data_IF_738915372933
#
_entry.id   IF_738915372933
#
_cell.length_a   1.000
_cell.length_b   1.000
_cell.length_c   1.000
_cell.angle_alpha   90.00
_cell.angle_beta   90.00
_cell.angle_gamma   90.00
#
_symmetry.space_group_name_H-M   'P 1'
#
loop_
_entity.id
_entity.type
_entity.pdbx_description
1 polymer ?
#
# COMPACT_ATOMS: atom_id res chain seq x y z
N UNK A 1 -21.89 4.27 15.22
CA UNK A 1 -20.57 3.67 14.19
C UNK A 1 -21.48 2.76 13.43
N UNK A 2 -21.40 2.93 11.81
CA UNK A 2 -22.29 1.67 11.30
C UNK A 2 -21.30 0.99 10.41
N UNK A 3 -21.76 -0.04 9.38
CA UNK A 3 -21.59 -0.38 8.09
C UNK A 3 -22.61 -0.72 6.94
N UNK A 4 -22.53 -0.30 6.33
CA UNK A 4 -23.43 0.04 5.04
C UNK A 4 -22.80 -1.13 3.68
N UNK A 5 -23.90 -1.35 3.06
CA UNK A 5 -23.00 -1.75 1.48
C UNK A 5 -24.01 -1.04 0.62
N UNK A 6 -23.39 -1.34 -0.57
CA UNK A 6 -24.04 -1.14 -2.03
C UNK A 6 -23.38 -2.08 -2.92
N UNK A 7 -23.74 -2.65 -4.30
CA UNK A 7 -23.30 -2.99 -5.35
C UNK A 7 -22.36 -1.90 -5.80
N UNK A 8 -21.34 -2.34 -6.11
CA UNK A 8 -20.11 -1.74 -7.25
C UNK A 8 -20.33 -2.18 -8.37
N UNK A 9 -19.78 -3.39 -9.29
CA UNK A 9 -19.64 -3.73 -10.36
C UNK A 9 -19.99 -5.56 -10.46
N UNK A 10 -19.79 -6.16 -11.61
CA UNK A 10 -19.37 -7.16 -11.87
C UNK A 10 -18.14 -7.12 -12.65
N UNK A 11 -17.66 -8.44 -12.15
CA UNK A 11 -16.51 -9.01 -12.52
C UNK A 11 -16.05 -9.47 -13.67
N UNK A 12 -15.23 -9.35 -14.41
CA UNK A 12 -15.52 -9.97 -16.30
C UNK A 12 -16.17 -11.52 -16.09
N UNK A 13 -16.08 -12.18 -15.22
CA UNK A 13 -16.38 -13.80 -14.84
C UNK A 13 -17.76 -13.57 -13.98
N UNK A 14 -18.65 -12.69 -14.17
CA UNK A 14 -19.80 -12.45 -14.05
C UNK A 14 -20.43 -12.64 -12.30
N UNK A 15 -19.03 -12.48 -11.48
CA UNK A 15 -19.07 -12.31 -10.04
C UNK A 15 -19.74 -11.61 -9.44
N UNK A 16 -20.63 -10.95 -8.56
CA UNK A 16 -20.87 -9.21 -7.85
C UNK A 16 -20.04 -8.67 -7.29
N UNK A 17 -19.44 -8.00 -7.30
CA UNK A 17 -18.62 -6.95 -6.26
C UNK A 17 -19.68 -5.74 -5.07
N UNK A 18 -19.24 -5.96 -4.31
CA UNK A 18 -19.57 -5.08 -3.39
C UNK A 18 -18.92 -3.85 -2.69
N UNK A 19 -19.18 -3.11 -2.37
CA UNK A 19 -18.54 -2.37 -1.41
C UNK A 19 -19.03 -1.93 -0.08
N UNK A 20 -18.39 -1.64 0.69
CA UNK A 20 -18.64 -1.90 2.54
C UNK A 20 -18.32 -0.57 2.78
N UNK A 21 -19.16 0.28 3.54
CA UNK A 21 -18.39 1.79 4.55
C UNK A 21 -18.63 1.46 5.24
N UNK A 22 -17.44 1.73 6.29
CA UNK A 22 -17.63 1.53 7.69
C UNK A 22 -17.79 3.48 8.16
N UNK A 23 -18.58 3.69 8.79
CA UNK A 23 -18.82 4.54 8.71
C UNK A 23 -18.72 5.50 10.44
N UNK A 24 -18.40 5.83 11.17
CA UNK A 24 -17.79 6.39 12.16
C UNK A 24 -18.70 7.59 13.19
N UNK A 25 -18.85 7.55 14.92
CA UNK A 25 -19.58 8.61 15.24
C UNK A 25 -19.55 10.21 14.52
N UNK A 26 -18.81 9.81 14.35
CA UNK A 26 -18.48 12.21 13.51
C UNK A 26 -18.98 11.59 12.09
N UNK A 27 -19.64 10.58 11.40
CA UNK A 27 -20.17 10.94 9.81
C UNK A 27 -18.40 10.95 9.27
N UNK A 28 -17.62 10.40 10.04
CA UNK A 28 -16.08 10.24 8.79
C UNK A 28 -16.72 8.45 8.27
N UNK A 29 -15.47 8.66 6.90
CA UNK A 29 -15.67 6.99 6.72
C UNK A 29 -14.66 6.77 5.87
N UNK A 30 -14.76 5.26 6.01
CA UNK A 30 -14.18 4.61 4.89
C UNK A 30 -14.58 3.37 3.88
N UNK A 31 -14.60 3.32 2.61
CA UNK A 31 -15.32 2.24 1.63
C UNK A 31 -14.57 1.72 1.01
N UNK A 32 -14.62 0.29 1.31
CA UNK A 32 -13.87 -0.79 0.47
C UNK A 32 -14.66 -1.70 -0.08
N UNK A 33 -14.12 -2.81 -1.29
CA UNK A 33 -14.42 -3.68 -2.34
C UNK A 33 -13.84 -4.61 -1.54
N UNK A 34 -14.94 -5.60 -1.92
CA UNK A 34 -14.69 -7.06 -1.45
C UNK A 34 -13.39 -7.99 -2.71
N UNK A 35 -13.61 -6.52 -4.06
CA UNK A 35 -12.53 -6.93 -4.77
C UNK A 35 -11.28 -6.87 -4.61
N UNK A 36 -10.09 -7.10 -4.75
CA UNK A 36 -8.90 -6.71 -4.72
C UNK A 36 -8.86 -5.80 -2.82
N UNK A 37 -10.17 -5.92 -2.12
CA UNK A 37 -9.73 -5.09 -0.89
C UNK A 37 -9.29 -3.66 -1.25
N UNK A 38 -10.04 -3.33 -2.40
CA UNK A 38 -9.47 -1.98 -2.96
C UNK A 38 -10.09 -0.79 -1.93
N UNK A 39 -9.78 0.11 -1.19
CA UNK A 39 -10.43 1.52 -0.65
C UNK A 39 -10.66 2.15 -1.63
N UNK A 40 -11.65 2.31 -1.38
CA UNK A 40 -12.54 3.57 -2.40
C UNK A 40 -12.47 4.97 -2.59
N UNK A 41 -13.07 4.93 -1.13
CA UNK A 41 -12.89 6.28 -0.49
C UNK A 41 -12.35 6.53 1.00
N UNK A 42 -11.74 7.49 1.48
CA UNK A 42 -11.77 7.98 2.85
C UNK A 42 -12.09 9.01 3.37
N UNK A 43 -13.56 9.54 3.96
CA UNK A 43 -13.74 11.02 3.93
C UNK A 43 -13.43 11.52 5.64
N UNK A 44 -12.44 12.06 5.67
CA UNK A 44 -12.43 12.70 7.02
C UNK A 44 -11.98 14.18 6.71
N UNK A 45 -12.47 14.74 8.13
CA UNK A 45 -12.61 16.38 8.40
C UNK A 45 -11.73 16.83 8.50
N UNK A 46 -11.59 18.32 7.66
CA UNK A 46 -10.66 19.01 7.77
C UNK A 46 -10.66 19.79 9.06
N UNK A 47 -9.59 20.87 9.46
CA UNK A 47 -9.69 21.76 10.47
C UNK A 47 -11.16 22.71 10.55
N UNK A 48 -12.15 22.87 9.72
CA UNK A 48 -13.03 23.80 9.60
C UNK A 48 -14.21 22.43 9.87
N UNK A 49 -14.06 21.08 10.36
CA UNK A 49 -14.77 20.11 10.23
C UNK A 49 -15.79 19.05 8.80
N UNK A 50 -14.86 19.98 7.71
CA UNK A 50 -15.59 19.89 6.59
C UNK A 50 -15.07 18.46 6.26
N UNK A 51 -15.76 17.56 5.35
CA UNK A 51 -14.91 15.91 4.78
C UNK A 51 -14.79 16.66 3.80
N UNK A 52 -13.64 15.08 3.50
CA UNK A 52 -13.32 15.74 1.90
C UNK A 52 -12.72 14.45 2.03
N UNK A 53 -12.56 13.62 0.66
CA UNK A 53 -12.35 12.52 0.66
C UNK A 53 -10.42 12.53 0.15
N UNK A 54 -9.79 11.97 0.96
CA UNK A 54 -8.41 11.93 0.81
C UNK A 54 -7.76 10.74 -0.23
N UNK A 55 -8.67 9.81 -0.46
CA UNK A 55 -7.94 8.73 -1.36
C UNK A 55 -8.51 8.95 -2.82
N UNK A 56 -7.27 8.18 -3.44
CA UNK A 56 -7.88 8.57 -4.57
C UNK A 56 -8.07 7.02 -5.36
N UNK A 57 -8.96 6.98 -5.93
CA UNK A 57 -9.84 5.39 -6.53
C UNK A 57 -10.28 5.62 -8.06
N UNK A 58 -10.92 4.76 -8.67
CA UNK A 58 -11.75 4.96 -9.81
C UNK A 58 -12.84 4.02 -9.26
N UNK A 59 -13.94 4.61 -10.43
CA UNK A 59 -15.23 4.38 -10.02
C UNK A 59 -15.43 3.24 -11.13
N UNK A 60 -14.74 2.82 -11.91
CA UNK A 60 -14.88 1.41 -12.99
C UNK A 60 -14.17 0.36 -12.59
N UNK A 61 -15.33 -0.74 -12.04
CA UNK A 61 -14.35 -2.28 -12.41
C UNK A 61 -13.51 -2.58 -13.14
N UNK A 62 -14.27 -2.49 -14.31
CA UNK A 62 -13.59 -2.84 -15.02
C UNK A 62 -12.02 -2.78 -15.54
N UNK A 63 -11.48 -1.45 -15.09
CA UNK A 63 -10.00 -1.01 -15.43
C UNK A 63 -9.17 -1.35 -14.11
N UNK A 64 -10.02 -1.79 -12.77
CA UNK A 64 -9.57 -2.93 -11.63
C UNK A 64 -9.16 -3.88 -11.94
N UNK A 65 -10.15 -4.69 -12.72
CA UNK A 65 -9.90 -5.97 -13.26
C UNK A 65 -9.22 -6.66 -14.33
N UNK A 66 -8.70 -5.69 -14.65
CA UNK A 66 -7.44 -5.44 -16.46
C UNK A 66 -6.56 -5.46 -15.56
N UNK A 67 -6.55 -5.06 -13.94
CA UNK A 67 -4.49 -4.47 -13.81
C UNK A 67 -4.23 -3.37 -14.28
N UNK A 68 -5.01 -2.18 -14.66
CA UNK A 68 -4.97 -0.94 -15.26
C UNK A 68 -4.90 0.07 -14.03
N UNK A 69 -5.32 -0.04 -12.97
CA UNK A 69 -5.45 1.07 -12.07
C UNK A 69 -4.34 1.11 -11.48
N UNK A 70 -2.98 0.77 -11.72
CA UNK A 70 -2.10 1.11 -11.09
C UNK A 70 -2.06 1.04 -9.40
N UNK A 71 -2.70 -0.44 -9.07
CA UNK A 71 -2.81 -1.36 -7.71
C UNK A 71 -3.70 -0.35 -6.88
N UNK A 72 -4.56 0.93 -7.26
CA UNK A 72 -4.93 2.16 -6.90
C UNK A 72 -5.92 1.74 -5.34
N UNK A 73 -5.36 1.83 -4.57
CA UNK A 73 -6.25 0.97 -3.14
C UNK A 73 -5.92 -0.29 -3.05
N UNK A 74 -5.56 -1.20 -3.76
CA UNK A 74 -5.74 -2.36 -3.22
C UNK A 74 -4.46 -3.11 -2.14
N UNK A 75 -5.06 -4.22 -1.89
CA UNK A 75 -4.28 -5.27 -0.89
C UNK A 75 -3.40 -5.86 -1.93
N UNK A 76 -1.70 -5.79 -1.73
CA UNK A 76 -1.03 -6.49 -2.49
C UNK A 76 -0.45 -7.54 -1.69
N UNK A 77 0.00 -8.61 -2.50
CA UNK A 77 0.17 -10.05 -1.94
C UNK A 77 0.44 -10.93 -2.87
N UNK A 78 1.19 -12.25 -3.29
CA UNK A 78 1.68 -12.21 -1.94
C UNK A 78 2.65 -11.69 -1.44
N UNK A 79 3.88 -10.97 -1.89
CA UNK A 79 4.51 -10.48 -2.14
C UNK A 79 4.58 -8.31 -2.30
N UNK A 80 4.66 -7.97 -1.84
CA UNK A 80 4.25 -6.38 -1.86
C UNK A 80 5.99 -6.05 -2.42
N UNK A 81 5.84 -5.04 -3.25
CA UNK A 81 7.45 -4.54 -4.25
C UNK A 81 7.35 -5.71 -5.11
N UNK A 82 9.29 -5.27 -5.30
CA UNK A 82 9.74 -6.50 -6.46
C UNK A 82 10.79 -7.21 -6.13
N UNK A 83 10.23 -8.45 -6.76
CA UNK A 83 11.74 -9.81 -6.45
C UNK A 83 12.23 -10.09 -7.57
N UNK A 84 13.92 -9.44 -7.81
CA UNK A 84 14.68 -8.74 -8.76
C UNK A 84 14.56 -10.36 -9.45
N UNK A 85 14.78 -10.61 -10.92
CA UNK A 85 14.67 -11.90 -11.79
C UNK A 85 13.36 -12.64 -11.62
N UNK A 86 12.29 -12.40 -11.09
CA UNK A 86 11.45 -12.98 -11.32
C UNK A 86 11.34 -14.01 -10.97
N UNK A 87 12.18 -14.69 -9.85
CA UNK A 87 12.75 -15.89 -9.24
C UNK A 87 13.25 -15.87 -7.84
N UNK A 88 12.98 -16.63 -7.53
CA UNK A 88 13.53 -17.50 -5.65
C UNK A 88 13.97 -18.50 -5.60
N UNK A 89 15.40 -18.50 -4.98
CA UNK A 89 15.39 -20.08 -4.12
C UNK A 89 15.02 -20.17 -2.64
N UNK A 90 14.33 -21.26 -2.58
CA UNK A 90 13.60 -21.33 -0.94
C UNK A 90 14.11 -23.17 -0.67
N UNK A 91 14.66 -23.17 0.37
CA UNK A 91 15.07 -24.63 0.79
C UNK A 91 15.73 -25.48 -0.06
N UNK A 92 16.02 -25.20 -0.89
CA UNK A 92 17.19 -25.33 -2.23
C UNK A 92 16.63 -26.03 -3.61
N UNK A 93 15.14 -25.71 -3.20
CA UNK A 93 14.25 -25.50 -4.60
C UNK A 93 14.49 -23.75 -4.96
N UNK A 94 14.50 -24.13 -6.78
CA UNK A 94 14.43 -22.69 -7.54
C UNK A 94 12.73 -22.63 -7.74
N UNK A 95 12.35 -21.31 -7.52
CA UNK A 95 10.81 -21.01 -7.88
C UNK A 95 10.86 -19.98 -8.79
N UNK A 96 10.45 -20.25 -10.05
CA UNK A 96 10.21 -19.00 -11.19
C UNK A 96 9.01 -18.38 -10.96
N UNK A 97 8.43 -17.12 -11.21
CA UNK A 97 7.85 -16.30 -10.92
C UNK A 97 7.43 -15.86 -11.88
N UNK A 98 5.92 -15.28 -11.83
CA UNK A 98 5.78 -14.17 -13.52
C UNK A 98 6.61 -12.80 -13.32
N UNK A 99 6.81 -12.97 -14.45
CA UNK A 99 7.69 -11.76 -15.01
C UNK A 99 5.97 -10.25 -15.33
N UNK A 100 6.42 -9.47 -14.49
CA UNK A 100 5.03 -8.38 -14.91
C UNK A 100 5.56 -6.68 -14.78
N UNK A 101 7.19 -6.72 -14.60
CA UNK A 101 7.71 -5.44 -14.51
C UNK A 101 9.16 -5.55 -14.74
N UNK A 102 9.23 -5.61 -16.23
CA UNK A 102 10.04 -6.28 -17.01
C UNK A 102 11.00 -7.32 -17.05
N UNK A 103 12.16 -7.57 -16.55
CA UNK A 103 12.52 -8.80 -16.03
C UNK A 103 12.61 -9.44 -14.69
N UNK A 104 11.70 -8.56 -13.84
CA UNK A 104 11.09 -8.55 -12.19
C UNK A 104 9.72 -9.21 -12.62
N UNK A 105 9.19 -9.46 -10.89
CA UNK A 105 8.05 -9.66 -10.63
C UNK A 105 7.69 -8.27 -9.57
N UNK A 106 6.42 -7.64 -9.73
CA UNK A 106 5.85 -6.94 -8.87
C UNK A 106 4.92 -7.21 -8.31
N UNK A 107 4.86 -6.75 -6.93
CA UNK A 107 3.22 -7.03 -6.55
C UNK A 107 2.74 -8.02 -6.62
N UNK A 108 3.15 -9.67 -6.24
CA UNK A 108 2.56 -10.85 -6.43
C UNK A 108 2.52 -11.23 -8.10
N UNK A 109 2.84 -10.45 -9.04
CA UNK A 109 2.22 -10.87 -10.13
C UNK A 109 1.15 -10.22 -10.65
N UNK A 110 1.15 -10.65 -12.55
CA UNK A 110 -0.07 -9.94 -12.61
C UNK A 110 -1.80 -9.97 -12.27
N UNK A 111 -1.58 -11.49 -11.65
CA UNK A 111 -3.12 -12.17 -11.17
C UNK A 111 -2.61 -12.18 -9.32
N UNK A 112 -1.94 -10.53 -8.75
CA UNK A 112 -2.07 -10.97 -7.34
C UNK A 112 -3.25 -10.16 -6.88
N UNK A 113 -2.94 -10.41 -5.18
CA UNK A 113 -4.20 -10.07 -4.85
C UNK A 113 -5.01 -9.16 -4.80
N UNK A 114 -4.91 -7.71 -5.34
CA UNK A 114 -5.51 -6.53 -5.67
C UNK A 114 -6.47 -6.63 -6.89
N UNK A 115 -6.14 -7.99 -7.97
CA UNK A 115 -8.09 -8.06 -8.54
C UNK A 115 -8.13 -9.82 -8.32
N UNK A 116 -7.89 -10.21 -7.17
CA UNK A 116 -9.37 -11.27 -6.88
C UNK A 116 -9.99 -11.06 -5.91
N UNK A 117 -11.32 -11.53 -5.79
CA UNK A 117 -12.91 -11.66 -5.13
C UNK A 117 -11.80 -11.88 -4.11
N UNK A 118 -12.37 -11.47 -3.01
CA UNK A 118 -12.24 -11.77 -1.31
C UNK A 118 -13.86 -12.27 -0.85
N UNK A 119 -13.52 -13.13 -0.01
CA UNK A 119 -14.60 -13.64 0.65
C UNK A 119 -15.30 -12.53 1.70
N UNK A 120 -15.79 -11.54 2.21
CA UNK A 120 -16.05 -10.80 3.38
C UNK A 120 -16.71 -11.15 4.32
N UNK A 121 -16.55 -10.57 5.29
CA UNK A 121 -17.12 -11.34 6.63
C UNK A 121 -16.82 -9.93 8.00
N UNK A 122 -18.75 -9.40 7.86
CA UNK A 122 -18.87 -8.26 8.67
C UNK A 122 -18.62 -8.77 10.01
N UNK A 123 -17.92 -8.04 11.07
CA UNK A 123 -18.33 -8.41 12.75
C UNK A 123 -19.48 -7.50 13.27
N UNK A 124 -20.52 -8.36 13.72
CA UNK A 124 -21.29 -7.36 14.07
C UNK A 124 -21.55 -6.60 14.47
N UNK A 125 -20.55 -6.26 15.87
CA UNK A 125 -20.61 -5.44 16.44
C UNK A 125 -19.31 -4.72 16.53
N UNK A 126 -18.31 -4.61 15.57
CA UNK A 126 -17.48 -4.11 15.47
C UNK A 126 -17.43 -3.19 13.93
N UNK A 127 -17.16 -1.69 13.81
CA UNK A 127 -16.78 -0.99 12.81
C UNK A 127 -15.83 -1.84 11.95
N UNK A 128 -15.73 -2.75 11.43
CA UNK A 128 -14.83 -3.73 10.61
C UNK A 128 -15.29 -4.79 9.96
N UNK A 129 -14.25 -4.92 8.94
CA UNK A 129 -14.55 -6.10 8.11
C UNK A 129 -13.49 -6.85 7.73
N UNK A 130 -13.48 -8.10 7.38
CA UNK A 130 -12.76 -9.12 7.23
C UNK A 130 -12.78 -9.64 6.06
N UNK A 131 -11.74 -9.52 5.22
CA UNK A 131 -11.71 -10.31 3.29
C UNK A 131 -10.64 -11.34 4.09
N UNK A 132 -11.72 -12.12 3.52
CA UNK A 132 -9.66 -13.85 3.28
C UNK A 132 -10.14 -14.07 2.00
N UNK A 133 -8.57 -14.83 1.64
CA UNK A 133 -8.51 -15.60 -0.04
C UNK A 133 -7.79 -16.72 0.53
N UNK A 134 -7.69 -17.76 -0.41
CA UNK A 134 -6.78 -18.87 -0.31
C UNK A 134 -6.44 -18.68 -1.67
N UNK A 135 -4.99 -18.27 -1.29
CA UNK A 135 -4.28 -18.62 -2.79
C UNK A 135 -3.36 -19.69 -2.82
N UNK A 136 -3.60 -20.82 -3.40
CA UNK A 136 -3.58 -21.90 -3.73
C UNK A 136 -1.66 -22.26 -3.61
N UNK A 137 -1.26 -23.59 -3.67
CA UNK A 137 0.31 -23.85 -3.68
C UNK A 137 0.44 -23.54 -5.61
N UNK A 138 1.41 -22.83 -6.08
CA UNK A 138 1.94 -22.26 -7.25
C UNK A 138 1.25 -21.54 -7.76
N UNK A 139 0.52 -20.59 -6.70
CA UNK A 139 -0.40 -19.37 -7.50
C UNK A 139 0.54 -18.56 -7.66
N UNK A 140 0.71 -17.85 -8.67
CA UNK A 140 1.72 -17.03 -9.44
C UNK A 140 3.47 -17.49 -9.42
N UNK A 141 3.62 -18.67 -8.88
CA UNK A 141 4.75 -19.49 -8.92
C UNK A 141 4.91 -19.77 -7.26
N UNK A 142 4.24 -19.31 -6.67
CA UNK A 142 4.62 -19.06 -5.17
C UNK A 142 4.11 -20.52 -4.52
N UNK A 143 5.27 -21.40 -4.09
CA UNK A 143 4.62 -22.38 -3.42
C UNK A 143 3.55 -21.99 -1.42
N UNK A 144 3.25 -24.16 -1.52
CA UNK A 144 2.31 -24.01 -0.69
C UNK A 144 1.16 -22.96 -0.77
N UNK A 145 -0.27 -23.21 -0.35
CA UNK A 145 -0.91 -22.74 0.40
C UNK A 145 -1.21 -21.52 1.32
N UNK A 146 -1.77 -20.52 0.77
CA UNK A 146 -1.52 -19.21 1.57
C UNK A 146 -3.16 -18.79 1.88
N UNK A 147 -3.27 -19.38 3.05
CA UNK A 147 -4.58 -18.79 3.95
C UNK A 147 -4.84 -16.99 4.38
N UNK A 148 -4.73 -16.30 3.60
CA UNK A 148 -5.04 -14.53 3.99
C UNK A 148 -6.04 -14.62 4.67
N UNK A 149 -6.08 -13.44 5.70
CA UNK A 149 -7.54 -12.55 6.14
C UNK A 149 -6.75 -11.11 6.20
N UNK A 150 -7.59 -10.40 5.99
CA UNK A 150 -7.30 -8.77 6.03
C UNK A 150 -8.39 -8.18 6.67
N UNK A 151 -8.64 -8.02 8.07
CA UNK A 151 -9.31 -6.78 8.76
C UNK A 151 -8.98 -5.41 8.43
N UNK A 152 -9.86 -4.63 7.80
CA UNK A 152 -10.37 -3.32 8.49
C UNK A 152 -11.11 -2.83 8.97
N UNK A 153 -10.64 -1.65 9.89
CA UNK A 153 -11.30 -1.47 10.93
C UNK A 153 -11.15 0.14 10.84
N UNK A 154 -12.17 0.88 11.79
CA UNK A 154 -12.51 2.26 11.43
C UNK A 154 -12.91 2.89 12.75
N UNK A 155 -12.09 3.56 13.72
CA UNK A 155 -12.61 3.98 14.69
C UNK A 155 -13.54 5.34 14.37
N UNK A 156 -13.65 6.28 15.92
CA UNK A 156 -14.22 7.32 16.08
C UNK A 156 -13.33 8.31 16.36
N UNK A 157 -11.97 8.31 16.05
CA UNK A 157 -10.57 9.22 16.07
C UNK A 157 -10.00 8.94 14.91
N UNK A 158 -11.06 8.38 13.83
CA UNK A 158 -10.64 8.53 12.30
C UNK A 158 -9.53 7.77 12.14
N UNK A 159 -9.18 6.79 12.68
CA UNK A 159 -8.33 5.70 12.19
C UNK A 159 -8.65 4.74 11.66
N UNK A 160 -8.11 4.35 9.98
CA UNK A 160 -8.21 3.20 9.38
C UNK A 160 -6.99 2.22 9.74
N UNK A 161 -7.27 1.08 10.85
CA UNK A 161 -6.65 -0.35 10.97
C UNK A 161 -7.18 -0.86 9.91
N UNK A 162 -5.19 -1.71 9.36
CA UNK A 162 -5.65 -2.54 8.62
C UNK A 162 -4.82 -3.97 8.91
N UNK A 163 -4.97 -4.95 9.62
CA UNK A 163 -4.33 -6.18 10.79
C UNK A 163 -4.62 -7.39 9.57
N UNK A 164 -3.39 -7.56 9.33
CA UNK A 164 -2.81 -8.35 8.04
C UNK A 164 -2.58 -9.68 8.61
N UNK A 165 -3.45 -10.77 8.30
CA UNK A 165 -2.95 -12.49 9.24
C UNK A 165 -2.90 -13.66 7.89
N UNK A 166 -1.59 -14.13 8.41
CA UNK A 166 -1.32 -15.36 6.81
C UNK A 166 -0.61 -16.80 7.63
N UNK A 167 -1.46 -17.63 7.35
CA UNK A 167 -0.83 -18.90 7.33
C UNK A 167 -0.53 -19.93 6.50
N UNK A 168 0.60 -21.05 6.17
CA UNK A 168 0.53 -21.64 5.45
C UNK A 168 0.57 -22.85 5.21
N UNK A 169 1.06 -24.20 4.46
CA UNK A 169 0.91 -25.11 4.36
C UNK A 169 2.54 -26.05 4.18
N UNK A 170 3.05 -24.96 3.23
CA UNK A 170 3.84 -25.38 3.05
C UNK A 170 5.81 -23.86 3.34
N UNK A 171 6.90 -23.66 3.30
CA UNK A 171 7.46 -22.73 3.35
C UNK A 171 7.33 -22.18 1.57
N UNK A 172 6.48 -20.23 2.35
CA UNK A 172 6.38 -19.48 1.18
C UNK A 172 7.13 -17.99 1.66
N UNK A 173 6.97 -17.35 0.47
CA UNK A 173 6.69 -15.56 0.55
C UNK A 173 5.39 -14.72 0.98
N UNK A 174 5.71 -14.63 2.08
CA UNK A 174 4.28 -13.62 2.64
C UNK A 174 4.92 -12.04 2.68
N UNK A 175 4.85 -10.81 2.20
CA UNK A 175 5.00 -9.40 2.41
C UNK A 175 3.63 -8.95 2.11
N UNK A 176 2.81 -8.86 3.01
CA UNK A 176 0.89 -8.02 2.31
C UNK A 176 1.56 -6.14 2.70
N UNK A 177 0.51 -5.97 1.88
CA UNK A 177 0.73 -4.16 2.56
C UNK A 177 -0.30 -3.93 1.42
N UNK A 178 -0.46 -2.39 1.79
CA UNK A 178 -2.18 -1.46 0.86
C UNK A 178 -1.62 -0.49 0.16
N UNK A 179 -1.82 -0.45 -1.31
CA UNK A 179 -1.35 0.66 -1.84
C UNK A 179 -2.43 1.96 -2.35
N UNK A 180 -2.89 2.68 -1.55
CA UNK A 180 -3.54 3.76 -1.09
C UNK A 180 -2.81 4.70 -1.65
N UNK A 181 -3.28 5.51 -2.73
CA UNK A 181 -2.55 6.69 -3.07
C UNK A 181 -3.70 8.13 -2.15
N UNK A 182 -2.87 9.17 -1.46
CA UNK A 182 -3.49 9.92 -0.52
C UNK A 182 -2.82 11.64 -0.98
N UNK A 183 -3.83 12.13 -0.99
CA UNK A 183 -4.28 14.15 -1.58
C UNK A 183 -4.61 14.04 -0.49
N UNK A 184 -3.94 14.72 1.13
CA UNK A 184 -4.50 15.35 1.77
C UNK A 184 -5.69 16.52 1.70
N UNK A 185 -5.35 17.46 0.77
CA UNK A 185 -5.73 18.54 0.24
C UNK A 185 -7.57 18.10 -0.78
N UNK A 186 -8.02 16.46 -0.63
CA UNK A 186 -8.68 16.25 -1.42
C UNK A 186 -8.38 15.45 -2.68
N UNK A 187 -9.14 14.57 -3.03
CA UNK A 187 -9.11 13.52 -4.17
C UNK A 187 -8.88 13.90 -5.62
N UNK A 188 -9.63 14.95 -5.43
CA UNK A 188 -9.18 15.84 -6.68
C UNK A 188 -8.91 17.46 -6.83
N UNK A 189 -7.88 17.56 -6.01
CA UNK A 189 -7.01 18.68 -5.49
C UNK A 189 -5.74 19.10 -6.29
N UNK A 190 -5.48 17.94 -7.70
CA UNK A 190 -4.68 18.46 -8.36
C UNK A 190 -2.86 17.01 -7.65
N UNK A 191 -1.95 18.28 -7.41
CA UNK A 191 -0.80 16.98 -7.14
C UNK A 191 -0.35 17.40 -5.77
N UNK A 192 0.19 16.49 -5.27
CA UNK A 192 0.60 16.20 -3.74
C UNK A 192 1.96 17.26 -3.01
N UNK A 193 2.32 17.76 -4.41
CA UNK A 193 3.70 18.94 -4.10
C UNK A 193 3.61 19.79 -2.84
N UNK A 194 2.78 20.18 -2.74
CA UNK A 194 2.14 21.02 -1.38
C UNK A 194 1.86 20.83 -0.10
N UNK A 195 2.13 19.06 -0.03
CA UNK A 195 2.02 18.49 1.08
C UNK A 195 3.34 18.15 1.90
N UNK A 196 3.67 18.02 3.20
CA UNK A 196 4.54 17.99 3.86
C UNK A 196 4.49 16.79 4.71
N UNK A 197 5.82 15.99 3.99
CA UNK A 197 5.98 14.44 4.91
C UNK A 197 7.07 14.34 5.40
N UNK A 198 6.67 13.69 6.99
CA UNK A 198 8.09 13.21 7.65
C UNK A 198 8.28 11.83 7.28
N UNK A 199 9.19 10.99 7.24
CA UNK A 199 9.56 9.66 7.46
C UNK A 199 10.50 9.51 8.56
N UNK A 200 9.70 8.47 9.61
CA UNK A 200 10.79 8.31 10.60
C UNK A 200 11.81 6.82 9.85
N UNK A 201 12.80 7.05 9.59
CA UNK A 201 13.60 6.09 9.11
C UNK A 201 14.88 6.71 9.26
N UNK A 202 15.97 5.52 9.48
CA UNK A 202 17.60 5.99 9.74
C UNK A 202 18.24 5.62 8.15
N UNK A 203 17.48 4.71 7.78
CA UNK A 203 18.19 4.30 5.90
C UNK A 203 17.35 4.28 5.06
N UNK A 204 17.86 4.11 3.51
CA UNK A 204 17.25 3.92 2.75
C UNK A 204 17.85 2.47 1.86
N UNK A 205 16.77 1.86 1.33
CA UNK A 205 17.40 0.85 0.18
C UNK A 205 18.12 1.54 -0.82
N UNK A 206 19.37 0.74 -0.76
CA UNK A 206 20.38 1.30 -2.48
C UNK A 206 19.46 0.46 -3.31
N UNK A 207 19.10 1.17 -4.46
CA UNK A 207 18.43 0.43 -6.07
C UNK A 207 19.21 0.90 -7.47
N UNK A 208 19.19 -0.13 -8.14
CA UNK A 208 19.16 0.12 -9.51
C UNK A 208 18.43 0.77 -10.16
N UNK A 209 18.51 0.73 -11.50
CA UNK A 209 17.63 1.17 -12.51
C UNK A 209 16.59 1.07 -12.20
N UNK A 210 16.13 -0.72 -12.64
CA UNK A 210 15.03 -0.89 -12.17
C UNK A 210 14.44 -1.19 -11.60
N UNK A 211 15.08 -0.28 -9.60
CA UNK A 211 14.58 -0.11 -8.80
C UNK A 211 14.38 -1.70 -7.80
N UNK A 212 15.49 -2.20 -8.41
CA UNK A 212 15.40 -3.57 -6.99
C UNK A 212 16.96 -3.19 -6.38
N UNK A 213 16.74 -3.33 -4.79
CA UNK A 213 17.58 -3.34 -3.88
C UNK A 213 18.77 -3.83 -4.44
N UNK A 214 20.23 -3.44 -4.08
CA UNK A 214 21.10 -3.83 -4.37
C UNK A 214 21.94 -4.66 -2.84
N UNK A 215 21.02 -4.25 -1.81
CA UNK A 215 21.19 -5.03 -0.55
C UNK A 215 22.20 -4.14 0.52
N UNK A 216 22.32 -3.36 -0.13
CA UNK A 216 23.29 -1.99 0.65
C UNK A 216 22.09 -1.09 1.36
N UNK A 217 22.51 -0.27 2.44
CA UNK A 217 21.20 0.80 3.01
C UNK A 217 22.29 2.25 2.89
N UNK A 218 21.82 2.55 2.68
CA UNK A 218 22.57 4.26 2.54
C UNK A 218 21.54 5.11 3.55
N UNK A 219 22.14 5.84 4.71
CA UNK A 219 21.57 7.15 5.56
C UNK A 219 20.56 7.82 4.89
N UNK A 220 19.59 7.91 5.89
CA UNK A 220 18.46 8.83 5.36
C UNK A 220 18.63 10.18 4.96
N UNK A 221 19.27 10.89 5.79
CA UNK A 221 19.59 12.07 5.81
C UNK A 221 20.90 12.56 4.26
N UNK A 222 21.23 11.57 3.72
CA UNK A 222 22.60 11.28 2.95
C UNK A 222 22.19 11.56 1.32
N UNK A 223 20.78 11.17 1.02
CA UNK A 223 19.86 11.33 -0.22
C UNK A 223 18.57 12.38 -0.30
N UNK A 224 18.97 13.03 -2.10
CA UNK A 224 17.71 14.06 -2.19
C UNK A 224 16.52 14.00 -1.95
N UNK A 225 16.19 12.29 -1.40
CA UNK A 225 14.67 12.17 -1.16
C UNK A 225 14.76 12.27 -0.03
N UNK A 226 15.43 12.96 0.94
CA UNK A 226 15.13 12.69 2.31
C UNK A 226 14.28 13.57 2.66
N UNK A 227 13.59 12.81 3.70
CA UNK A 227 12.49 13.16 4.54
C UNK A 227 12.23 12.73 5.84
N UNK A 228 13.53 13.14 6.49
CA UNK A 228 14.14 13.04 7.78
C UNK A 228 12.90 14.29 8.48
N UNK A 229 12.89 15.62 8.38
CA UNK A 229 12.10 16.42 8.86
C UNK A 229 10.89 16.73 7.94
N UNK A 230 9.66 17.22 8.53
CA UNK A 230 8.58 17.65 7.72
C UNK A 230 9.34 18.38 6.25
N UNK A 231 8.93 17.82 5.11
CA UNK A 231 9.77 19.11 4.36
C UNK A 231 8.53 18.51 2.86
N UNK A 232 8.62 19.75 2.40
CA UNK A 232 7.17 19.70 0.85
C UNK A 232 7.52 18.60 -0.05
N UNK A 233 6.81 17.82 -0.28
CA UNK A 233 6.85 17.17 -1.68
C UNK A 233 7.70 17.24 -2.68
N UNK A 234 7.07 18.52 -3.46
CA UNK A 234 7.27 19.82 -4.37
C UNK A 234 9.18 19.99 -4.32
N UNK A 235 9.32 20.43 -2.96
CA UNK A 235 10.92 20.55 -2.48
C UNK A 235 12.02 19.38 -2.72
N UNK A 236 11.36 18.31 -2.84
CA UNK A 236 12.14 16.75 -3.20
C UNK A 236 11.80 16.61 -4.55
N UNK A 237 10.91 16.54 -4.99
CA UNK A 237 10.77 16.31 -6.35
C UNK A 237 11.54 17.01 -7.12
N UNK A 238 11.64 18.20 -6.87
CA UNK A 238 13.21 19.37 -7.78
C UNK A 238 14.08 18.33 -8.75
N UNK A 239 14.58 17.58 -7.24
CA UNK A 239 15.41 16.81 -7.73
C UNK A 239 15.75 15.65 -8.58
N UNK A 240 14.17 15.46 -8.95
CA UNK A 240 13.79 14.63 -10.07
C UNK A 240 14.75 14.49 -11.26
N UNK A 241 15.27 15.44 -11.96
CA UNK A 241 16.18 15.15 -12.82
C UNK A 241 17.49 15.56 -12.66
N UNK A 242 17.97 15.96 -11.46
CA UNK A 242 19.49 15.93 -11.27
C UNK A 242 20.26 14.66 -10.63
N UNK A 243 19.32 14.07 -9.93
CA UNK A 243 19.57 12.60 -9.08
C UNK A 243 19.63 11.55 -10.02
N UNK A 244 20.23 10.83 -10.33
CA UNK A 244 20.10 9.97 -11.25
C UNK A 244 19.17 8.47 -10.93
N UNK A 245 19.48 8.30 -8.98
CA UNK A 245 18.19 7.37 -9.01
C UNK A 245 16.71 7.72 -9.21
N UNK A 246 16.43 8.97 -8.25
CA UNK A 246 15.16 9.37 -8.93
C UNK A 246 14.63 10.42 -10.00
N UNK A 247 15.76 10.32 -11.13
CA UNK A 247 15.70 10.25 -12.87
C UNK A 247 15.24 9.00 -13.16
N UNK A 248 15.47 7.83 -12.73
CA UNK A 248 15.32 6.50 -13.00
C UNK A 248 13.44 6.34 -12.51
N UNK A 249 13.67 6.77 -11.43
CA UNK A 249 12.09 6.05 -10.96
C UNK A 249 11.03 7.33 -11.39
N UNK A 250 11.47 8.41 -12.00
CA UNK A 250 10.68 9.32 -12.61
C UNK A 250 10.06 10.49 -11.11
N UNK A 251 10.55 10.36 -9.97
CA UNK A 251 10.00 10.81 -8.83
C UNK A 251 11.01 9.78 -7.52
N UNK A 252 10.08 10.04 -6.47
CA UNK A 252 10.45 8.96 -5.22
C UNK A 252 9.57 8.20 -5.35
N UNK A 253 10.48 6.58 -5.22
CA UNK A 253 9.45 5.34 -5.42
C UNK A 253 10.64 4.41 -4.78
N UNK A 254 10.83 4.69 -3.46
CA UNK A 254 12.18 4.21 -2.75
C UNK A 254 11.45 3.66 -1.34
N UNK A 255 12.01 2.59 -0.71
CA UNK A 255 11.74 2.61 0.78
C UNK A 255 12.76 2.81 2.22
N UNK A 256 12.14 3.08 2.96
CA UNK A 256 12.92 3.67 3.99
C UNK A 256 12.40 2.90 5.42
N UNK A 257 13.97 2.30 5.34
CA UNK A 257 14.16 1.48 6.72
C UNK A 257 14.35 2.33 8.08
N UNK A 258 13.00 1.28 8.92
CA UNK A 258 12.71 2.16 10.23
C UNK A 258 13.01 0.92 11.40
N UNK A 259 14.65 0.07 11.01
CA UNK A 259 14.58 -0.69 11.79
C UNK A 259 14.53 -1.63 11.58
N UNK A 260 14.56 -2.95 12.27
CA UNK A 260 14.70 -4.65 12.37
C UNK A 260 13.28 -4.92 13.40
N UNK A 261 12.56 -4.37 14.62
CA UNK A 261 12.22 -4.53 15.45
C UNK A 261 10.46 -4.36 15.02
N UNK A 262 9.72 -5.41 15.43
CA UNK A 262 8.40 -5.53 15.25
C UNK A 262 7.38 -4.60 15.94
N UNK A 263 8.15 -3.62 17.22
CA UNK A 263 7.24 -2.84 17.89
C UNK A 263 6.63 -1.87 16.79
N UNK A 264 5.44 -1.72 17.64
CA UNK A 264 4.39 -0.57 16.50
C UNK A 264 4.88 0.58 16.87
N UNK A 265 5.47 1.84 16.07
CA UNK A 265 5.27 3.23 15.83
C UNK A 265 5.16 3.93 14.98
N UNK A 266 5.18 5.05 14.79
CA UNK A 266 4.36 5.80 13.74
C UNK A 266 6.11 6.07 12.97
N UNK A 267 5.60 5.56 11.62
CA UNK A 267 6.67 5.83 10.68
C UNK A 267 7.04 6.92 9.51
N UNK A 268 5.46 7.42 9.37
CA UNK A 268 5.65 8.59 8.87
C UNK A 268 4.23 9.16 9.30
N UNK A 269 4.36 11.01 9.40
CA UNK A 269 3.10 11.84 9.18
C UNK A 269 3.12 12.67 7.90
N UNK A 270 2.11 12.82 7.10
CA UNK A 270 1.56 13.68 5.83
C UNK A 270 1.11 14.28 6.43
N UNK A 271 1.01 15.86 6.15
CA UNK A 271 0.49 16.97 6.45
C UNK A 271 -0.02 17.82 5.31
N UNK A 272 -1.83 18.21 5.30
CA UNK A 272 -1.78 19.51 4.61
C UNK A 272 -1.76 20.85 5.34
N UNK A 273 -0.61 21.61 4.99
CA UNK A 273 -0.79 22.95 5.33
C UNK A 273 -1.96 23.90 4.91
N UNK A 274 -2.81 23.67 3.93
CA UNK A 274 -4.14 24.16 3.32
C UNK A 274 -5.28 23.69 4.41
N UNK A 275 -5.22 22.29 4.07
CA UNK A 275 -6.62 22.14 5.12
C UNK A 275 -6.48 21.90 6.92
N UNK A 276 -5.38 21.70 6.56
CA UNK A 276 -5.26 21.39 8.36
C UNK A 276 -4.71 19.72 8.78
N UNK A 277 -5.67 18.86 7.38
CA UNK A 277 -5.64 17.24 7.92
C UNK A 277 -4.06 16.92 7.62
N UNK A 278 -4.04 16.09 8.83
CA UNK A 278 -2.65 15.37 9.02
C UNK A 278 -3.08 13.53 9.14
N UNK A 279 -2.32 12.78 8.55
CA UNK A 279 -2.01 11.55 8.37
C UNK A 279 -1.08 10.96 9.05
N UNK A 280 -1.39 10.32 10.38
CA UNK A 280 0.03 9.13 10.79
C UNK A 280 0.14 7.92 10.46
N UNK A 281 0.94 7.13 10.02
CA UNK A 281 1.42 6.12 10.06
C UNK A 281 1.89 5.07 10.74
N UNK A 282 1.39 4.45 11.46
CA UNK A 282 1.48 3.89 12.64
C UNK A 282 1.69 2.27 11.95
N UNK A 283 3.05 1.51 12.57
CA UNK A 283 2.89 -0.02 12.01
C UNK A 283 4.37 -0.88 13.17
N UNK A 284 4.08 -1.84 12.65
CA UNK A 284 4.93 -3.07 13.07
C UNK A 284 6.08 -3.66 12.33
N UNK A 285 5.50 -2.65 10.95
CA UNK A 285 6.51 -3.41 9.27
C UNK A 285 7.94 -2.27 10.20
N UNK A 286 9.09 -2.90 9.38
CA UNK A 286 10.50 -2.81 9.47
C UNK A 286 10.90 -1.22 8.39
N UNK A 287 9.76 -0.98 7.51
CA UNK A 287 10.03 -0.20 6.54
C UNK A 287 8.57 0.52 6.09
N UNK A 288 8.59 1.43 5.13
CA UNK A 288 7.68 1.81 4.53
C UNK A 288 8.35 2.71 2.45
N UNK A 289 7.30 1.98 1.93
CA UNK A 289 7.82 2.84 0.72
C UNK A 289 7.00 3.31 0.20
N UNK A 290 7.57 4.85 -0.14
CA UNK A 290 6.97 5.40 -0.58
C UNK A 290 6.93 6.27 -2.14
N UNK A 291 6.26 6.13 -2.86
CA UNK A 291 5.85 6.01 -3.74
C UNK A 291 4.76 8.09 -4.25
N UNK A 292 5.21 8.59 -5.19
CA UNK A 292 5.02 9.66 -5.14
C UNK A 292 3.57 10.13 -6.55
N UNK A 293 3.26 9.02 -7.10
CA UNK A 293 2.42 8.93 -7.67
C UNK A 293 2.94 9.57 -9.05
N UNK A 294 3.95 9.52 -9.98
CA UNK A 294 4.60 10.18 -11.39
C UNK A 294 4.33 9.31 -12.32
N UNK A 295 3.75 7.42 -12.22
CA UNK A 295 3.25 6.98 -13.33
C UNK A 295 1.57 7.54 -13.30
N UNK A 296 0.81 7.98 -12.82
CA UNK A 296 -0.57 8.63 -12.64
C UNK A 296 -1.07 8.49 -13.47
N UNK A 297 -1.91 8.40 -15.06
CA UNK A 297 -2.99 9.54 -15.61
C UNK A 297 -3.81 8.06 -15.94
N UNK A 298 -5.16 8.45 -15.43
CA UNK A 298 -6.32 7.77 -15.11
C UNK A 298 -7.19 8.44 -14.97
N UNK A 299 -8.55 7.96 -15.77
CA UNK A 299 -9.69 8.66 -14.89
C UNK A 299 -10.49 8.23 -14.11
N UNK A 300 -10.30 9.28 -13.08
CA UNK A 300 -10.71 8.76 -11.80
C UNK A 300 -12.14 8.66 -11.07
N UNK A 301 -12.51 8.57 -10.20
CA UNK A 301 -13.16 8.87 -9.69
C UNK A 301 -14.28 10.22 -9.64
N UNK A 302 -15.70 10.26 -9.32
CA UNK A 302 -16.37 11.73 -9.93
C UNK A 302 -16.16 12.33 -10.92
N UNK A 303 -15.66 12.09 -12.10
CA UNK A 303 -14.96 12.52 -13.36
C UNK A 303 -13.98 13.63 -13.22
N UNK A 304 -12.96 13.18 -12.01
CA UNK A 304 -11.66 13.64 -11.72
C UNK A 304 -10.72 13.19 -12.88
N UNK A 305 -9.69 13.73 -13.33
CA UNK A 305 -8.46 13.01 -13.66
C UNK A 305 -7.37 13.34 -13.30
N UNK A 306 -6.81 11.82 -12.34
CA UNK A 306 -5.29 11.55 -11.60
C UNK A 306 -4.29 11.59 -12.31
N UNK A 307 -3.64 12.74 -12.62
CA UNK A 307 -2.19 13.22 -13.37
C UNK A 307 -1.08 12.68 -12.27
N UNK A 308 0.23 12.89 -13.46
CA UNK A 308 1.46 12.75 -12.27
C UNK A 308 1.07 13.90 -10.91
N UNK A 309 2.04 13.08 -9.98
CA UNK A 309 2.04 13.44 -8.50
C UNK A 309 0.69 13.74 -7.95
N UNK A 310 -0.41 12.97 -8.28
CA UNK A 310 -1.84 13.44 -8.00
C UNK A 310 -1.81 12.99 -6.62
N UNK A 311 -1.27 11.81 -6.12
CA UNK A 311 -1.06 11.08 -4.67
C UNK A 311 -0.23 10.18 -4.25
N UNK A 312 0.45 10.50 -3.11
CA UNK A 312 1.44 9.80 -2.22
C UNK A 312 1.10 8.35 -1.84
N UNK A 313 1.57 7.39 -2.05
CA UNK A 313 1.46 5.78 -1.19
C UNK A 313 2.19 6.02 -0.32
N UNK A 314 2.05 5.46 1.03
CA UNK A 314 2.84 5.29 2.10
C UNK A 314 2.72 3.97 2.30
N UNK A 315 3.55 2.76 2.10
CA UNK A 315 3.07 1.10 2.31
C UNK A 315 4.27 0.67 3.03
N UNK A 316 3.15 0.36 3.91
CA UNK A 316 4.31 -0.41 4.77
C UNK A 316 4.80 -1.96 4.79
N UNK A 317 5.64 -2.18 5.09
CA UNK A 317 5.88 -3.70 4.53
C UNK A 317 7.67 -3.79 5.02
N UNK A 318 8.00 -5.37 4.69
CA UNK A 318 9.44 -5.78 4.82
C UNK A 318 10.03 -5.14 3.57
N UNK A 319 11.40 -4.76 3.77
CA UNK A 319 12.15 -4.13 2.58
C UNK A 319 11.70 -5.03 1.14
N UNK A 320 12.12 -4.58 0.17
CA UNK A 320 11.86 -5.15 -1.39
C UNK A 320 12.69 -6.30 -1.43
N UNK A 321 12.85 -6.90 -2.24
CA UNK A 321 13.79 -8.11 -2.46
C UNK A 321 14.28 -8.92 -1.46
N UNK A 322 13.46 -8.78 -0.32
CA UNK A 322 14.10 -9.41 0.69
C UNK A 322 14.74 -11.01 0.32
N UNK A 323 14.09 -11.69 -0.42
CA UNK A 323 14.65 -12.81 -0.34
C UNK A 323 15.50 -13.64 -0.67
N UNK A 324 16.41 -12.23 -1.73
CA UNK A 324 18.12 -12.48 -2.07
C UNK A 324 18.94 -11.75 -1.62
N UNK A 325 18.49 -11.06 -0.18
CA UNK A 325 19.38 -10.31 0.93
C UNK A 325 19.15 -10.62 2.45
N UNK A 326 19.90 -11.87 2.58
CA UNK A 326 19.81 -12.46 4.11
C UNK A 326 20.19 -11.66 5.13
N UNK A 327 20.35 -9.88 4.68
CA UNK A 327 21.01 -9.26 6.16
C UNK A 327 19.33 -8.13 6.25
N UNK A 328 18.80 -8.56 5.22
CA UNK A 328 17.14 -7.82 5.70
C UNK A 328 16.55 -8.96 6.09
N UNK A 329 15.44 -8.12 6.85
CA UNK A 329 14.40 -8.93 8.03
C UNK A 329 13.39 -9.92 6.73
N UNK A 330 13.38 -10.85 7.14
CA UNK A 330 12.89 -11.85 6.34
C UNK A 330 11.59 -11.75 5.76
N UNK A 331 11.18 -12.26 4.83
CA UNK A 331 9.52 -12.61 4.55
C UNK A 331 9.03 -14.04 3.95
N UNK A 332 10.14 -15.08 4.64
CA UNK A 332 9.86 -16.59 4.48
C UNK A 332 8.87 -16.79 5.71
N UNK A 333 8.00 -17.77 5.25
CA UNK A 333 6.45 -18.22 6.29
C UNK A 333 6.73 -19.50 5.99
N UNK A 334 6.73 -19.79 6.87
CA UNK A 334 6.82 -21.38 7.12
C UNK A 334 5.49 -22.22 8.10
N UNK A 335 5.00 -23.11 7.83
CA UNK A 335 3.61 -23.60 8.27
C UNK A 335 3.45 -23.52 10.08
N UNK A 336 4.46 -23.83 10.70
CA UNK A 336 4.94 -22.76 12.13
C UNK A 336 4.44 -21.70 12.52
N UNK A 337 4.54 -20.92 11.25
CA UNK A 337 4.90 -19.74 11.74
C UNK A 337 3.42 -18.91 11.34
N UNK A 338 3.19 -17.69 11.97
CA UNK A 338 2.02 -16.83 11.63
C UNK A 338 2.03 -15.34 11.05
N UNK A 339 2.31 -15.16 10.11
CA UNK A 339 1.91 -13.66 9.44
C UNK A 339 1.03 -13.14 10.31
N UNK A 340 1.49 -11.90 10.84
CA UNK A 340 0.82 -11.30 11.83
C UNK A 340 1.31 -10.02 12.06
N UNK A 341 0.47 -8.98 11.03
CA UNK A 341 1.19 -7.20 11.32
C UNK A 341 -0.15 -6.40 11.05
N UNK A 342 0.17 -5.28 11.89
CA UNK A 342 -0.60 -4.35 11.21
C UNK A 342 -0.11 -2.89 10.88
N UNK A 343 -1.19 -2.02 10.31
CA UNK A 343 -0.72 -0.81 9.78
C UNK A 343 -2.35 0.31 9.97
N UNK A 344 -1.98 1.08 10.70
CA UNK A 344 -2.92 1.98 11.14
C UNK A 344 -2.66 3.49 10.53
N UNK A 345 -3.56 3.89 9.39
CA UNK A 345 -3.80 5.44 8.85
C UNK A 345 -4.93 6.64 9.69
N UNK A 346 -3.89 7.21 10.62
CA UNK A 346 -4.76 8.15 11.61
C UNK A 346 -4.67 9.16 11.18
N UNK A 347 -5.96 9.79 10.73
CA UNK A 347 -6.40 11.10 10.49
C UNK A 347 -6.40 11.97 11.37
N UNK A 348 -6.04 12.69 11.78
CA UNK A 348 -6.09 14.55 12.31
C UNK A 348 -6.31 15.20 11.72
N UNK A 349 -6.41 16.53 12.74
CA UNK A 349 -6.07 18.09 12.21
C UNK A 349 -5.30 18.63 13.19
N UNK A 350 -4.28 20.00 12.34
CA UNK A 350 -3.45 20.46 13.08
C UNK A 350 -3.74 22.06 12.37
#
# INVERSE_FOLDING_TARGET
>A
MSLSTRPFGVTPSGLPVTEYTLTNAGGASVSILDFGGIVTRILVPDRQGRLADVNLSLDDLTTYANDQAGSMGALIGRVGNRIGGAAFDLEGKHYPLVKNNGENNLHGGPVGFGIQLWQATQAPDENALTLTLVSADGDQGFPGTLRAAVTYSFDDQCALGIHYHATTDQPTLCNLTNHCYFNLDGHDAGTVENLELQIFAEAVNEVTPDLIPTGKLVPADAVPYCFAQPTRIGDVLRHTQSDPTMKAAGGVDFNYCAGRDRETKTIAVLHSPKTGRVMEVITDQPGVQCYTGQGLNHAGKDGVTYGRFGGVCLETQHYPDAIHHPQFPSIVLRPQDVYDTHTTYRFGVK
#
